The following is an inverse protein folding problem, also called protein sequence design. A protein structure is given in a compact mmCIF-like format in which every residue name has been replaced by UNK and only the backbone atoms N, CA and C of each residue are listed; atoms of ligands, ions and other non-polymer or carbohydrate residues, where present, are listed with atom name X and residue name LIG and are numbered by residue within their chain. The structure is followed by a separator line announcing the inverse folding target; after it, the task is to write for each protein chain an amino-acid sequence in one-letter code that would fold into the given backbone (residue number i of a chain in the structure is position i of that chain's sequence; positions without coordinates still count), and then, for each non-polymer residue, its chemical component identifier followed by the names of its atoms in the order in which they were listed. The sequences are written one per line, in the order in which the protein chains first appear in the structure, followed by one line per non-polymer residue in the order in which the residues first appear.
data_IF_345631921865
#
_entry.id   IF_345631921865
#
_cell.length_a   1.000
_cell.length_b   1.000
_cell.length_c   1.000
_cell.angle_alpha   90.00
_cell.angle_beta   90.00
_cell.angle_gamma   90.00
#
_symmetry.space_group_name_H-M   'P 1'
#
loop_
_entity.id
_entity.type
_entity.pdbx_description
1 polymer ?
#
# COMPACT_ATOMS: atom_id res chain seq x y z
N UNK A 1 -8.31 11.63 -52.37
CA UNK A 1 -7.87 13.14 -51.51
C UNK A 1 -9.27 13.70 -52.38
N UNK A 2 -10.60 14.05 -51.92
CA UNK A 2 -11.56 15.08 -52.29
C UNK A 2 -11.48 16.31 -51.61
N UNK A 3 -11.25 17.58 -52.82
CA UNK A 3 -11.55 18.53 -52.46
C UNK A 3 -12.31 19.43 -52.08
N UNK A 4 -12.26 20.14 -51.05
CA UNK A 4 -13.10 21.11 -50.29
C UNK A 4 -13.46 22.40 -51.63
N UNK A 5 -15.20 22.67 -51.52
CA UNK A 5 -15.44 23.76 -52.17
C UNK A 5 -15.44 25.33 -51.71
N UNK A 6 -14.67 26.18 -52.20
CA UNK A 6 -14.10 27.39 -51.89
C UNK A 6 -15.75 27.96 -52.30
N UNK A 7 -16.34 28.79 -51.24
CA UNK A 7 -17.26 29.89 -51.10
C UNK A 7 -17.15 30.94 -52.29
N UNK A 8 -18.14 31.35 -53.06
CA UNK A 8 -17.94 32.54 -53.92
C UNK A 8 -18.11 33.89 -53.59
N UNK A 9 -17.55 35.23 -53.27
CA UNK A 9 -18.39 36.09 -51.93
C UNK A 9 -19.54 36.78 -53.37
N UNK A 10 -20.37 37.05 -52.87
CA UNK A 10 -21.50 38.34 -53.64
C UNK A 10 -22.32 38.13 -55.10
N UNK A 11 -23.29 37.46 -54.52
CA UNK A 11 -24.84 37.43 -55.75
C UNK A 11 -25.94 37.59 -54.66
N UNK A 12 -26.45 38.46 -53.64
CA UNK A 12 -27.80 39.00 -53.25
C UNK A 12 -28.42 39.75 -54.31
N UNK A 13 -29.47 38.52 -54.67
CA UNK A 13 -30.81 39.87 -55.73
C UNK A 13 -31.24 40.78 -54.69
N UNK A 14 -32.09 41.50 -55.57
CA UNK A 14 -32.36 42.53 -55.04
C UNK A 14 -33.38 42.89 -53.78
N UNK A 15 -33.04 43.40 -52.72
CA UNK A 15 -33.54 43.39 -51.50
C UNK A 15 -34.70 44.25 -51.95
N UNK A 16 -36.33 44.00 -51.86
CA UNK A 16 -37.72 44.50 -51.79
C UNK A 16 -37.75 44.96 -51.05
N UNK A 17 -38.18 46.51 -50.91
CA UNK A 17 -38.03 47.20 -49.84
C UNK A 17 -39.64 47.21 -48.91
N UNK A 18 -39.09 47.72 -47.59
CA UNK A 18 -40.53 47.47 -46.54
C UNK A 18 -41.62 48.06 -46.94
N UNK A 19 -42.00 48.30 -48.29
CA UNK A 19 -43.36 48.59 -48.56
C UNK A 19 -44.67 48.13 -48.77
N UNK A 20 -44.40 46.31 -49.16
CA UNK A 20 -45.20 45.92 -49.56
C UNK A 20 -46.08 44.77 -48.60
N UNK A 21 -45.13 44.97 -46.96
CA UNK A 21 -45.90 44.40 -45.81
C UNK A 21 -47.24 45.49 -45.05
N UNK A 22 -47.41 46.04 -45.75
CA UNK A 22 -49.05 46.94 -45.20
C UNK A 22 -49.84 47.34 -46.54
N UNK A 23 -49.90 46.12 -47.08
CA UNK A 23 -51.72 45.73 -47.90
C UNK A 23 -52.23 44.90 -47.28
N UNK A 24 -53.19 45.43 -46.62
CA UNK A 24 -54.63 44.70 -45.85
C UNK A 24 -55.16 43.96 -47.29
N UNK A 25 -54.96 42.22 -47.17
CA UNK A 25 -55.64 41.46 -47.43
C UNK A 25 -57.47 41.48 -48.09
N UNK A 26 -57.09 41.39 -49.53
CA UNK A 26 -58.71 41.67 -49.94
C UNK A 26 -59.27 40.17 -49.65
N UNK A 27 -59.84 40.07 -49.10
CA UNK A 27 -60.53 39.15 -48.62
C UNK A 27 -60.20 37.91 -47.40
N UNK A 28 -61.00 37.06 -46.91
CA UNK A 28 -62.59 36.63 -46.64
C UNK A 28 -62.20 37.25 -45.35
N UNK A 29 -63.15 37.72 -44.12
CA UNK A 29 -63.70 38.35 -43.06
C UNK A 29 -62.90 38.58 -41.92
N UNK A 30 -62.54 38.91 -41.02
CA UNK A 30 -61.52 39.10 -40.10
C UNK A 30 -61.75 38.16 -39.25
N UNK A 31 -63.21 36.83 -39.04
CA UNK A 31 -63.65 36.18 -38.29
C UNK A 31 -62.19 34.47 -38.52
N UNK A 32 -61.57 34.66 -39.68
CA UNK A 32 -60.61 33.19 -40.43
C UNK A 32 -59.57 33.83 -39.74
N UNK A 33 -58.95 34.93 -39.78
CA UNK A 33 -57.98 35.33 -39.33
C UNK A 33 -57.55 35.48 -38.05
N UNK A 34 -58.92 35.33 -37.07
CA UNK A 34 -58.71 35.15 -35.92
C UNK A 34 -58.31 33.83 -35.43
N UNK A 35 -59.18 33.04 -36.26
CA UNK A 35 -58.80 31.15 -35.89
C UNK A 35 -58.21 30.69 -36.52
N UNK A 36 -57.36 30.62 -37.40
CA UNK A 36 -55.50 30.64 -38.00
C UNK A 36 -55.19 31.23 -36.96
N UNK A 37 -54.93 32.09 -36.73
CA UNK A 37 -53.98 32.74 -35.55
C UNK A 37 -54.03 32.20 -34.20
N UNK A 38 -55.53 31.74 -33.96
CA UNK A 38 -55.46 31.26 -32.36
C UNK A 38 -55.26 29.77 -32.61
N UNK A 39 -54.90 29.01 -33.80
CA UNK A 39 -54.66 27.66 -33.86
C UNK A 39 -53.25 27.62 -34.01
N UNK A 40 -52.38 28.89 -34.54
CA UNK A 40 -51.20 28.79 -35.22
C UNK A 40 -50.18 29.46 -33.34
N UNK A 41 -51.22 29.96 -32.58
CA UNK A 41 -51.18 30.01 -30.74
C UNK A 41 -50.65 28.80 -30.57
N UNK A 42 -51.68 27.83 -30.95
CA UNK A 42 -52.27 26.57 -29.85
C UNK A 42 -50.66 25.39 -30.38
N UNK A 43 -50.44 25.73 -31.75
CA UNK A 43 -49.33 25.11 -31.93
C UNK A 43 -47.55 25.79 -32.12
N UNK A 44 -47.89 26.86 -31.99
CA UNK A 44 -46.34 27.57 -31.11
C UNK A 44 -46.24 27.55 -29.45
N UNK A 45 -47.16 27.06 -28.70
CA UNK A 45 -47.50 27.04 -27.42
C UNK A 45 -46.82 25.68 -27.17
N UNK A 46 -47.70 24.52 -28.12
CA UNK A 46 -46.92 23.08 -28.30
C UNK A 46 -45.45 23.19 -28.33
N UNK A 47 -44.91 24.01 -29.35
CA UNK A 47 -43.76 23.95 -29.68
C UNK A 47 -42.53 24.33 -28.78
N UNK A 48 -43.30 25.69 -28.28
CA UNK A 48 -42.56 26.32 -27.00
C UNK A 48 -41.85 25.55 -26.15
N UNK A 49 -43.19 24.96 -25.35
CA UNK A 49 -42.79 23.84 -24.44
C UNK A 49 -42.32 22.89 -24.54
N UNK A 50 -42.08 22.34 -26.05
CA UNK A 50 -41.35 21.07 -26.20
C UNK A 50 -40.10 21.55 -26.49
N UNK A 51 -39.45 23.18 -26.93
CA UNK A 51 -38.24 23.40 -26.98
C UNK A 51 -37.55 23.76 -25.68
N UNK A 52 -38.43 24.36 -24.39
CA UNK A 52 -37.70 24.26 -22.98
C UNK A 52 -37.67 23.23 -22.63
N UNK A 53 -38.31 21.96 -23.14
CA UNK A 53 -38.45 20.75 -22.97
C UNK A 53 -36.71 19.85 -23.27
N UNK A 54 -37.22 20.15 -24.13
CA UNK A 54 -35.39 19.86 -24.77
C UNK A 54 -34.18 20.43 -24.08
N UNK A 55 -34.61 22.16 -24.10
CA UNK A 55 -33.79 23.11 -23.89
C UNK A 55 -32.87 22.00 -22.13
N UNK A 56 -34.27 22.13 -21.26
CA UNK A 56 -33.65 22.13 -19.74
C UNK A 56 -33.21 20.22 -19.68
N UNK A 57 -33.58 19.46 -19.99
CA UNK A 57 -32.73 18.30 -20.67
C UNK A 57 -31.27 18.41 -21.28
N UNK A 58 -31.22 19.29 -22.48
CA UNK A 58 -29.71 19.42 -22.81
C UNK A 58 -28.86 20.40 -21.46
N UNK A 59 -29.52 20.97 -21.10
CA UNK A 59 -28.45 22.00 -19.88
C UNK A 59 -28.38 20.99 -18.61
N UNK A 60 -29.73 20.03 -18.22
CA UNK A 60 -29.50 19.57 -16.94
C UNK A 60 -28.34 18.57 -17.58
N UNK A 61 -28.11 18.21 -18.85
CA UNK A 61 -26.97 16.75 -18.93
C UNK A 61 -25.61 17.42 -18.61
N UNK A 62 -25.68 18.63 -19.69
CA UNK A 62 -24.18 19.08 -19.15
C UNK A 62 -23.58 19.50 -18.49
N UNK A 63 -24.63 19.99 -17.34
CA UNK A 63 -24.24 20.42 -16.10
C UNK A 63 -23.88 19.36 -15.03
N UNK A 64 -24.71 18.07 -15.32
CA UNK A 64 -24.59 16.95 -14.61
C UNK A 64 -23.24 16.18 -15.13
N UNK A 65 -22.78 16.27 -16.84
CA UNK A 65 -21.33 15.93 -17.10
C UNK A 65 -20.30 16.79 -16.56
N UNK A 66 -20.74 17.86 -16.34
CA UNK A 66 -19.42 18.60 -15.88
C UNK A 66 -19.33 18.44 -14.17
N UNK A 67 -20.51 18.17 -13.47
CA UNK A 67 -20.43 17.32 -12.00
C UNK A 67 -19.67 16.40 -12.16
N UNK A 68 -19.96 15.70 -12.64
CA UNK A 68 -19.66 14.25 -13.13
C UNK A 68 -17.92 13.99 -13.10
N UNK A 69 -17.07 15.27 -13.46
CA UNK A 69 -15.84 15.71 -13.84
C UNK A 69 -15.28 16.40 -12.58
N UNK A 70 -15.99 17.14 -11.94
CA UNK A 70 -15.87 17.60 -10.59
C UNK A 70 -15.09 16.22 -9.68
N UNK A 71 -16.54 15.49 -9.44
CA UNK A 71 -16.66 14.10 -8.23
C UNK A 71 -15.28 13.49 -8.83
N UNK A 72 -15.03 13.30 -10.25
CA UNK A 72 -13.58 12.32 -10.28
C UNK A 72 -12.48 13.12 -9.98
N UNK A 73 -12.41 14.03 -10.34
CA UNK A 73 -10.93 14.93 -9.94
C UNK A 73 -11.12 15.04 -8.12
N UNK A 74 -12.42 14.90 -7.41
CA UNK A 74 -12.25 15.11 -5.63
C UNK A 74 -11.93 13.91 -5.32
N UNK A 75 -12.49 12.28 -6.25
CA UNK A 75 -12.42 11.10 -5.47
C UNK A 75 -10.75 11.16 -5.56
N UNK A 76 -10.01 10.96 -6.98
CA UNK A 76 -9.01 10.97 -7.40
C UNK A 76 -7.97 11.70 -6.22
N UNK A 77 -8.18 13.14 -6.09
CA UNK A 77 -7.22 14.02 -4.68
C UNK A 77 -7.63 12.76 -3.37
N UNK A 78 -8.47 12.83 -3.21
CA UNK A 78 -9.07 12.07 -1.98
C UNK A 78 -8.03 10.82 -2.17
N UNK A 79 -8.17 9.90 -3.33
CA UNK A 79 -7.33 8.92 -3.07
C UNK A 79 -5.93 8.54 -3.36
N UNK A 80 -5.40 9.63 -3.16
CA UNK A 80 -4.01 9.97 -3.15
C UNK A 80 -3.76 10.31 -1.99
N UNK A 81 -4.70 10.44 -0.94
CA UNK A 81 -3.98 10.07 0.62
C UNK A 81 -4.04 9.20 0.94
N UNK A 82 -3.38 9.12 1.91
CA UNK A 82 -2.71 7.35 2.27
C UNK A 82 -3.22 7.58 3.73
N UNK A 83 -2.92 5.96 4.78
CA UNK A 83 -2.87 6.17 6.04
C UNK A 83 -3.73 6.89 6.81
N UNK A 84 -3.82 7.64 7.72
CA UNK A 84 -4.16 8.21 8.81
C UNK A 84 -5.05 9.09 7.77
N UNK A 85 -4.16 9.63 7.12
CA UNK A 85 -4.45 11.05 6.60
C UNK A 85 -5.67 10.87 5.71
N UNK A 86 -5.99 9.67 4.42
CA UNK A 86 -7.10 9.34 4.44
C UNK A 86 -8.55 9.31 4.94
N UNK A 87 -8.63 8.98 6.51
CA UNK A 87 -9.25 8.97 7.54
C UNK A 87 -9.51 10.00 7.66
N UNK A 88 -8.32 11.25 8.08
CA UNK A 88 -8.73 12.32 8.33
C UNK A 88 -9.21 13.13 7.65
N UNK A 89 -9.12 12.71 6.10
CA UNK A 89 -9.69 13.80 5.11
C UNK A 89 -11.24 13.56 4.42
N UNK A 90 -11.65 12.42 5.05
CA UNK A 90 -12.90 11.67 4.64
C UNK A 90 -13.86 12.89 4.59
N UNK A 91 -14.03 13.65 6.08
CA UNK A 91 -14.98 14.64 6.06
C UNK A 91 -15.08 15.61 5.19
N UNK A 92 -13.50 16.30 4.96
CA UNK A 92 -13.37 17.31 3.74
C UNK A 92 -13.45 16.54 2.35
N UNK A 93 -13.21 15.34 2.16
CA UNK A 93 -14.01 14.91 1.07
C UNK A 93 -15.91 15.21 0.87
N UNK A 94 -16.29 14.31 1.88
CA UNK A 94 -17.77 14.48 2.02
C UNK A 94 -18.08 15.78 1.56
N UNK A 95 -17.77 17.06 2.45
CA UNK A 95 -17.92 18.05 1.88
C UNK A 95 -17.79 18.78 0.87
N UNK A 96 -16.96 17.94 -0.20
CA UNK A 96 -16.48 18.81 -1.23
C UNK A 96 -17.55 18.69 -1.87
N UNK A 97 -18.06 17.11 -2.13
CA UNK A 97 -18.75 16.18 -2.79
C UNK A 97 -20.39 16.99 -2.39
N UNK A 98 -20.37 17.28 -1.79
CA UNK A 98 -21.81 18.19 -0.75
C UNK A 98 -21.88 19.69 -1.82
N UNK A 99 -20.84 20.34 -1.88
CA UNK A 99 -20.19 21.64 -2.51
C UNK A 99 -20.55 21.43 -4.03
N UNK A 100 -20.09 20.46 -4.57
CA UNK A 100 -20.36 19.88 -6.04
C UNK A 100 -21.95 19.45 -6.48
N UNK A 101 -22.43 19.06 -5.76
CA UNK A 101 -23.45 18.75 -6.15
C UNK A 101 -24.39 20.12 -5.97
N UNK A 102 -24.46 21.09 -4.87
CA UNK A 102 -24.95 22.08 -4.30
C UNK A 102 -24.97 23.53 -5.50
N UNK A 103 -23.77 23.21 -5.86
CA UNK A 103 -23.05 24.47 -7.35
C UNK A 103 -23.60 23.46 -8.68
N UNK A 104 -23.55 22.37 -8.88
CA UNK A 104 -24.44 21.65 -9.94
C UNK A 104 -25.92 22.38 -10.01
N UNK A 105 -26.74 21.65 -8.56
CA UNK A 105 -28.36 21.84 -8.67
C UNK A 105 -28.50 23.66 -8.75
N UNK A 106 -27.58 24.35 -8.30
CA UNK A 106 -27.52 26.11 -8.38
C UNK A 106 -27.77 26.65 -10.00
N UNK A 107 -27.43 25.49 -11.04
CA UNK A 107 -27.17 26.14 -12.30
C UNK A 107 -28.56 25.84 -12.88
N UNK A 108 -29.32 25.21 -11.97
CA UNK A 108 -30.93 24.76 -12.97
C UNK A 108 -31.86 26.36 -12.70
N UNK A 109 -31.83 26.47 -14.14
CA UNK A 109 -32.77 27.73 -14.53
C UNK A 109 -34.34 27.43 -14.42
N UNK A 110 -34.81 26.12 -14.48
CA UNK A 110 -36.28 25.66 -13.58
C UNK A 110 -36.51 24.57 -12.63
N UNK A 111 -37.46 24.51 -12.45
CA UNK A 111 -38.02 23.37 -11.45
C UNK A 111 -37.73 21.76 -11.94
N UNK A 112 -37.97 21.94 -13.24
CA UNK A 112 -37.84 20.47 -13.99
C UNK A 112 -37.20 20.41 -14.31
N UNK A 113 -35.67 21.18 -14.62
CA UNK A 113 -34.30 20.78 -14.30
C UNK A 113 -33.68 20.16 -13.42
N UNK A 114 -33.72 21.01 -12.48
CA UNK A 114 -33.57 20.87 -10.84
C UNK A 114 -33.73 19.45 -10.47
N UNK A 115 -34.59 18.75 -10.96
CA UNK A 115 -35.81 17.53 -10.63
C UNK A 115 -34.28 16.37 -11.57
N UNK A 116 -34.33 16.97 -12.78
CA UNK A 116 -33.33 16.06 -13.51
C UNK A 116 -32.19 15.95 -13.39
N UNK A 117 -31.68 16.78 -12.86
CA UNK A 117 -29.94 16.96 -12.17
C UNK A 117 -29.82 16.42 -10.84
N UNK A 118 -30.90 16.56 -10.22
CA UNK A 118 -31.10 15.60 -8.84
C UNK A 118 -30.98 14.47 -8.97
N UNK A 119 -31.78 13.82 -9.60
CA UNK A 119 -32.05 12.41 -10.01
C UNK A 119 -30.74 11.63 -10.98
N UNK A 120 -30.19 12.53 -11.38
CA UNK A 120 -28.80 11.94 -12.15
C UNK A 120 -27.42 12.14 -11.34
N UNK A 121 -27.75 13.53 -10.52
CA UNK A 121 -26.72 13.47 -9.32
C UNK A 121 -26.57 12.35 -8.39
N UNK A 122 -28.17 12.22 -8.04
CA UNK A 122 -27.80 10.86 -7.10
C UNK A 122 -27.18 9.89 -7.09
N UNK A 123 -26.92 9.20 -8.13
CA UNK A 123 -26.15 8.21 -8.97
C UNK A 123 -24.69 8.03 -8.62
N UNK A 124 -24.35 9.50 -8.48
CA UNK A 124 -22.89 9.77 -9.02
C UNK A 124 -22.40 10.50 -8.04
N UNK A 125 -23.05 10.62 -6.72
CA UNK A 125 -22.73 11.44 -5.47
C UNK A 125 -22.35 9.73 -4.44
N UNK A 126 -23.58 9.09 -4.87
CA UNK A 126 -23.95 7.73 -3.99
C UNK A 126 -22.52 6.69 -4.59
N UNK A 127 -22.15 7.33 -5.52
CA UNK A 127 -21.17 6.18 -5.58
C UNK A 127 -19.69 6.28 -5.42
N UNK A 128 -19.51 7.88 -5.31
CA UNK A 128 -18.15 8.81 -5.13
C UNK A 128 -18.45 8.41 -3.63
N UNK A 129 -19.21 8.53 -3.01
CA UNK A 129 -19.19 8.07 -1.40
C UNK A 129 -18.39 6.88 -0.87
N UNK A 130 -19.15 6.03 -1.88
CA UNK A 130 -19.02 4.43 -1.37
C UNK A 130 -17.43 4.18 -1.51
N UNK A 131 -16.79 4.45 -2.62
CA UNK A 131 -15.74 4.68 -3.15
C UNK A 131 -14.81 5.40 -2.69
N UNK A 132 -15.42 6.28 -1.71
CA UNK A 132 -14.10 7.30 -1.04
C UNK A 132 -14.24 6.46 0.54
N UNK A 133 -15.33 6.09 1.04
CA UNK A 133 -15.38 5.22 1.68
C UNK A 133 -14.71 4.15 1.90
N UNK A 134 -15.01 3.36 1.25
CA UNK A 134 -13.84 1.91 0.77
C UNK A 134 -12.60 2.10 0.60
N UNK A 135 -11.84 3.54 0.31
CA UNK A 135 -10.42 3.65 0.32
C UNK A 135 -9.91 4.38 1.42
N UNK A 136 -11.11 4.86 2.63
CA UNK A 136 -10.35 5.30 3.78
C UNK A 136 -10.49 3.96 4.39
N UNK A 137 -11.41 2.76 4.13
CA UNK A 137 -11.33 1.59 5.12
C UNK A 137 -10.06 0.84 4.74
N UNK A 138 -9.46 0.76 3.19
CA UNK A 138 -8.43 0.57 2.89
C UNK A 138 -7.29 0.93 3.39
N UNK A 139 -7.47 2.06 3.61
CA UNK A 139 -6.15 2.82 4.25
C UNK A 139 -5.78 2.95 5.66
N UNK A 140 -6.84 2.63 6.29
CA UNK A 140 -6.94 2.21 7.82
C UNK A 140 -6.18 1.26 8.16
N UNK A 141 -7.04 0.08 7.23
CA UNK A 141 -6.53 -1.45 7.30
C UNK A 141 -4.90 -1.71 6.91
N UNK A 142 -4.06 -0.99 5.78
CA UNK A 142 -2.96 -0.81 5.77
C UNK A 142 -2.26 0.17 6.82
N UNK A 143 -2.67 1.49 7.10
CA UNK A 143 -1.75 1.66 8.86
C UNK A 143 -1.63 0.89 9.75
N UNK A 144 -2.90 0.06 9.58
CA UNK A 144 -2.97 -1.11 10.90
C UNK A 144 -1.92 -2.33 10.88
N UNK A 145 -1.32 -2.65 9.31
CA UNK A 145 -0.57 -3.82 8.85
C UNK A 145 0.73 -2.78 9.64
N UNK A 146 1.10 -1.80 8.74
CA UNK A 146 2.12 -1.18 9.64
C UNK A 146 2.64 -0.81 10.80
N UNK A 147 1.00 -0.57 11.62
CA UNK A 147 2.08 -0.44 13.33
C UNK A 147 2.26 -1.86 13.43
N UNK A 148 1.53 -3.38 13.30
CA UNK A 148 2.19 -4.42 13.67
C UNK A 148 3.61 -4.13 13.52
N UNK A 149 4.02 -4.14 12.08
CA UNK A 149 5.57 -4.09 11.24
C UNK A 149 6.55 -3.11 12.38
N UNK A 150 6.18 -2.07 12.84
CA UNK A 150 6.83 -0.83 13.57
C UNK A 150 6.28 -1.76 15.13
N UNK A 151 5.43 -2.27 15.77
CA UNK A 151 5.28 -3.14 17.24
C UNK A 151 7.09 -4.23 16.87
N UNK A 152 6.85 -5.08 15.95
CA UNK A 152 7.43 -6.14 15.85
C UNK A 152 9.17 -5.79 16.05
N UNK A 153 9.52 -4.72 14.62
CA UNK A 153 10.69 -4.08 14.90
C UNK A 153 11.65 -3.63 16.05
N UNK A 154 10.00 -2.60 16.54
CA UNK A 154 10.94 -2.19 17.88
C UNK A 154 10.92 -3.11 19.03
N UNK A 155 10.31 -4.48 19.36
CA UNK A 155 10.76 -5.54 20.31
C UNK A 155 11.93 -6.19 19.67
N UNK A 156 12.35 -6.39 18.49
CA UNK A 156 13.56 -7.07 17.93
C UNK A 156 14.68 -5.65 18.61
N UNK A 157 14.31 -4.64 18.42
CA UNK A 157 15.92 -3.66 18.96
C UNK A 157 16.05 -3.94 20.02
N UNK A 158 15.00 -3.41 20.68
CA UNK A 158 14.52 -3.72 22.32
C UNK A 158 15.29 -4.59 22.91
N UNK A 159 14.92 -6.43 21.96
CA UNK A 159 15.77 -7.86 22.46
C UNK A 159 17.31 -7.59 21.90
N UNK A 160 17.51 -6.60 20.62
CA UNK A 160 18.82 -7.26 20.78
C UNK A 160 19.70 -6.04 21.52
N UNK A 161 19.37 -4.99 21.69
CA UNK A 161 20.13 -3.90 22.34
C UNK A 161 20.21 -4.49 23.88
N UNK A 162 19.30 -5.29 24.64
CA UNK A 162 19.42 -5.88 25.84
C UNK A 162 20.44 -6.41 26.06
N UNK A 163 21.23 -7.14 27.35
CA UNK A 163 21.86 -7.74 27.64
C UNK A 163 21.61 -8.89 28.14
N UNK A 164 20.50 -8.39 28.62
CA UNK A 164 19.49 -9.81 29.97
C UNK A 164 18.89 -10.83 29.25
N UNK A 165 19.09 -12.11 29.54
CA UNK A 165 18.45 -12.98 28.73
C UNK A 165 17.02 -13.02 28.95
N UNK A 166 16.55 -12.74 30.16
CA UNK A 166 15.06 -12.67 30.50
C UNK A 166 14.57 -11.70 29.62
N UNK A 167 14.92 -10.75 29.63
CA UNK A 167 14.48 -9.74 28.80
C UNK A 167 14.10 -9.88 27.37
N UNK A 168 15.20 -10.77 26.64
CA UNK A 168 15.09 -11.26 25.13
C UNK A 168 13.93 -12.53 24.77
N UNK A 169 13.79 -13.06 26.12
CA UNK A 169 13.22 -14.23 26.33
C UNK A 169 11.60 -13.54 26.31
N UNK A 170 11.00 -12.82 26.88
CA UNK A 170 9.93 -11.74 27.07
C UNK A 170 9.89 -11.13 25.52
N UNK A 171 10.59 -11.02 24.98
CA UNK A 171 10.74 -10.26 23.75
C UNK A 171 10.17 -11.12 23.18
N UNK A 172 10.21 -12.77 22.65
CA UNK A 172 10.63 -13.22 21.88
C UNK A 172 8.86 -13.48 21.77
N UNK A 173 8.61 -14.10 23.54
CA UNK A 173 6.75 -14.41 22.95
C UNK A 173 5.94 -13.07 22.90
N UNK A 174 6.43 -11.65 23.50
CA UNK A 174 5.32 -10.78 22.99
C UNK A 174 5.39 -10.58 21.48
N UNK A 175 7.12 -11.07 20.94
CA UNK A 175 6.99 -10.91 18.98
C UNK A 175 6.13 -12.01 18.32
N UNK A 176 5.99 -13.08 18.79
CA UNK A 176 5.17 -14.09 18.70
C UNK A 176 3.52 -13.45 18.85
N UNK A 177 2.95 -13.17 19.73
CA UNK A 177 1.81 -13.00 19.84
C UNK A 177 1.77 -11.26 18.95
N UNK A 178 2.87 -10.60 18.77
CA UNK A 178 2.10 -9.16 17.59
C UNK A 178 2.26 -9.96 16.81
N UNK A 179 2.88 -10.96 15.63
CA UNK A 179 2.80 -11.72 14.84
C UNK A 179 1.42 -12.35 14.69
N UNK A 180 1.01 -13.23 15.39
CA UNK A 180 -0.13 -13.97 15.76
C UNK A 180 -1.01 -13.18 15.24
N UNK A 181 -1.29 -11.98 16.09
CA UNK A 181 -2.12 -10.63 15.66
C UNK A 181 -2.64 -10.28 14.50
N UNK A 182 -1.40 -9.85 13.78
CA UNK A 182 -1.09 -9.77 12.38
C UNK A 182 -1.78 -10.78 12.03
N UNK A 183 -1.44 -12.03 11.54
CA UNK A 183 -2.07 -12.85 11.26
C UNK A 183 -3.75 -13.02 11.29
N UNK A 184 -3.85 -13.39 12.65
CA UNK A 184 -5.54 -12.84 12.57
C UNK A 184 -6.14 -12.00 11.88
N UNK A 185 -4.93 -10.63 12.20
CA UNK A 185 -5.79 -9.39 11.45
C UNK A 185 -5.88 -9.91 10.00
N UNK A 186 -4.91 -10.61 9.33
CA UNK A 186 -4.94 -10.69 8.08
C UNK A 186 -5.98 -11.50 7.26
N UNK A 187 -6.68 -12.38 8.16
CA UNK A 187 -7.45 -13.46 7.98
C UNK A 187 -7.54 -14.48 7.98
N UNK A 188 -6.38 -14.52 8.67
CA UNK A 188 -5.67 -16.42 9.08
C UNK A 188 -6.31 -16.74 10.34
N UNK A 189 -6.65 -18.02 10.39
CA UNK A 189 -7.59 -18.40 11.22
C UNK A 189 -6.67 -19.79 11.58
N UNK A 190 -6.05 -19.92 12.99
CA UNK A 190 -5.08 -20.57 13.73
C UNK A 190 -5.34 -22.16 13.75
N UNK A 191 -6.97 -22.40 13.68
CA UNK A 191 -7.38 -23.36 14.14
C UNK A 191 -6.87 -24.30 12.54
N UNK A 192 -7.41 -23.85 11.53
CA UNK A 192 -7.51 -24.45 10.13
C UNK A 192 -6.03 -23.72 9.51
N UNK A 193 -5.14 -23.21 10.22
CA UNK A 193 -3.84 -22.88 9.50
C UNK A 193 -2.70 -22.83 10.55
N UNK A 194 -2.33 -23.86 11.50
CA UNK A 194 -1.67 -23.89 12.43
C UNK A 194 -0.06 -23.74 12.16
N UNK A 195 0.80 -24.31 10.57
CA UNK A 195 1.21 -24.41 10.29
C UNK A 195 1.77 -22.84 10.20
N UNK A 196 0.79 -21.91 9.44
CA UNK A 196 1.53 -20.77 9.20
C UNK A 196 1.72 -19.49 10.15
N UNK A 197 0.82 -19.95 11.56
CA UNK A 197 1.60 -18.79 12.97
C UNK A 197 3.23 -19.65 12.76
N UNK A 198 3.35 -20.62 12.86
CA UNK A 198 4.31 -21.78 13.36
C UNK A 198 5.29 -20.90 12.86
N UNK A 199 5.21 -21.13 11.62
CA UNK A 199 6.13 -20.61 10.58
C UNK A 199 6.87 -18.90 11.01
N UNK A 200 5.32 -18.73 10.21
CA UNK A 200 5.55 -16.54 10.94
C UNK A 200 6.34 -15.95 12.12
N UNK A 201 5.73 -16.79 13.07
CA UNK A 201 6.21 -16.59 14.32
C UNK A 201 7.89 -16.77 14.40
N UNK A 202 8.03 -18.44 14.17
CA UNK A 202 9.53 -18.72 14.26
C UNK A 202 10.27 -17.66 13.40
N UNK A 203 9.99 -17.32 12.18
CA UNK A 203 10.28 -16.45 11.63
C UNK A 203 10.90 -15.21 11.87
N UNK A 204 9.93 -14.41 12.66
CA UNK A 204 10.43 -13.16 12.98
C UNK A 204 11.23 -13.52 14.19
N UNK A 205 11.07 -14.72 15.20
CA UNK A 205 12.06 -14.60 16.56
C UNK A 205 13.11 -15.35 15.87
N UNK A 206 13.29 -15.89 14.72
CA UNK A 206 14.63 -16.08 14.23
C UNK A 206 15.49 -14.54 13.55
N UNK A 207 14.67 -13.54 13.45
CA UNK A 207 15.45 -12.27 12.94
C UNK A 207 15.89 -11.74 14.19
N UNK A 208 14.84 -11.88 15.31
CA UNK A 208 15.76 -11.32 16.91
C UNK A 208 16.88 -12.06 17.12
N UNK A 209 16.99 -13.07 16.97
CA UNK A 209 17.83 -13.83 17.29
C UNK A 209 19.32 -13.35 16.28
N UNK A 210 18.82 -13.37 15.03
CA UNK A 210 19.59 -12.81 13.94
C UNK A 210 20.71 -11.86 14.34
N UNK A 211 20.08 -10.68 14.74
CA UNK A 211 20.41 -9.44 15.47
C UNK A 211 21.26 -9.45 16.49
N UNK A 212 21.17 -10.46 17.33
CA UNK A 212 21.76 -10.81 18.75
C UNK A 212 23.32 -11.37 18.02
N UNK A 213 22.86 -12.24 17.00
CA UNK A 213 24.15 -12.69 16.68
C UNK A 213 25.16 -11.84 15.88
N UNK A 214 24.73 -10.98 14.87
CA UNK A 214 25.26 -9.85 14.36
C UNK A 214 25.78 -8.85 15.04
N UNK A 215 25.30 -8.66 16.57
CA UNK A 215 25.81 -8.21 17.07
C UNK A 215 26.70 -8.50 17.88
N UNK A 216 26.89 -9.97 18.46
CA UNK A 216 27.75 -10.98 19.32
C UNK A 216 29.00 -11.20 17.71
N UNK A 217 29.01 -10.78 16.60
CA UNK A 217 29.70 -10.71 15.57
C UNK A 217 30.43 -9.17 15.07
N UNK A 218 29.65 -8.25 16.02
CA UNK A 218 30.14 -7.20 15.94
C UNK A 218 31.58 -6.69 15.82
N UNK A 219 32.43 -7.55 16.93
CA UNK A 219 33.84 -7.34 16.99
C UNK A 219 34.86 -8.15 16.58
N UNK A 220 35.62 -7.72 15.72
CA UNK A 220 37.01 -7.90 14.77
C UNK A 220 37.41 -9.09 15.59
N UNK A 221 37.36 -10.01 16.71
CA UNK A 221 37.63 -11.23 17.31
C UNK A 221 36.78 -11.77 18.47
N UNK A 222 35.49 -11.80 17.66
CA UNK A 222 34.38 -12.80 18.59
C UNK A 222 34.69 -13.70 19.34
N UNK A 223 33.66 -13.86 20.71
CA UNK A 223 33.67 -15.13 21.36
C UNK A 223 32.86 -15.66 20.98
N UNK A 224 33.26 -16.54 20.19
CA UNK A 224 33.12 -17.82 19.60
C UNK A 224 32.23 -18.84 20.75
N UNK A 225 33.00 -18.77 21.78
CA UNK A 225 32.49 -19.75 22.85
C UNK A 225 30.81 -19.44 23.45
N UNK A 226 30.85 -18.05 23.52
CA UNK A 226 29.79 -17.35 23.90
C UNK A 226 28.59 -17.71 22.82
N UNK A 227 29.19 -17.44 21.34
CA UNK A 227 27.73 -17.45 20.32
C UNK A 227 27.38 -19.10 20.32
N UNK A 228 28.14 -19.95 20.41
CA UNK A 228 27.75 -20.98 20.63
C UNK A 228 26.94 -21.42 21.54
N UNK A 229 27.27 -20.92 22.91
CA UNK A 229 26.49 -21.21 23.83
C UNK A 229 25.12 -20.69 24.02
N UNK A 230 25.02 -19.38 23.30
CA UNK A 230 23.46 -19.01 22.61
C UNK A 230 22.94 -19.48 21.41
N UNK A 231 23.67 -20.20 20.43
CA UNK A 231 23.10 -21.57 19.24
C UNK A 231 22.57 -22.76 20.42
N UNK A 232 23.48 -22.71 21.07
CA UNK A 232 22.54 -23.94 22.11
C UNK A 232 21.60 -23.63 22.88
N UNK A 233 21.24 -22.58 23.43
CA UNK A 233 19.90 -22.37 23.98
C UNK A 233 18.65 -21.78 22.77
N UNK A 234 19.24 -21.38 22.01
CA UNK A 234 17.84 -20.68 21.30
C UNK A 234 17.41 -21.43 19.57
N UNK A 235 18.62 -22.70 19.35
CA UNK A 235 18.63 -23.59 18.40
C UNK A 235 17.37 -23.87 17.87
N UNK A 236 16.49 -24.18 18.42
CA UNK A 236 15.14 -24.45 17.89
C UNK A 236 13.92 -23.40 17.75
N UNK A 237 14.57 -21.89 18.55
CA UNK A 237 13.65 -20.70 17.89
C UNK A 237 14.21 -20.24 16.46
N UNK A 238 15.12 -20.29 16.09
CA UNK A 238 16.06 -20.26 15.16
C UNK A 238 15.62 -21.05 13.74
N UNK A 239 15.61 -20.53 12.53
CA UNK A 239 15.25 -20.99 11.26
C UNK A 239 16.60 -21.60 11.15
N UNK A 240 16.75 -22.82 10.45
CA UNK A 240 17.38 -23.82 9.84
C UNK A 240 19.00 -22.75 8.84
N UNK A 241 18.30 -21.81 8.48
CA UNK A 241 18.83 -20.64 7.48
C UNK A 241 20.02 -19.89 7.90
N UNK A 242 19.22 -19.42 9.51
CA UNK A 242 20.33 -18.46 10.19
C UNK A 242 20.79 -19.59 10.92
N UNK A 243 21.12 -20.33 11.29
CA UNK A 243 21.60 -21.57 12.06
C UNK A 243 22.52 -21.73 11.07
N UNK A 244 22.51 -21.99 9.98
CA UNK A 244 23.75 -22.83 9.11
C UNK A 244 24.21 -21.64 8.60
N UNK A 245 23.88 -20.43 8.37
CA UNK A 245 24.83 -18.92 8.08
C UNK A 245 25.99 -18.81 9.52
N UNK A 246 25.25 -18.76 10.27
CA UNK A 246 26.02 -18.65 12.08
C UNK A 246 27.04 -19.47 12.01
N UNK A 247 26.79 -20.83 12.12
CA UNK A 247 27.93 -21.72 11.57
C UNK A 247 29.00 -21.68 10.50
N UNK A 248 28.65 -21.42 9.72
CA UNK A 248 29.78 -20.94 8.66
C UNK A 248 30.35 -19.53 8.62
N UNK A 249 29.76 -18.51 10.04
CA UNK A 249 30.39 -17.62 10.14
C UNK A 249 31.58 -17.85 10.99
N UNK A 250 30.91 -18.79 11.86
CA UNK A 250 32.30 -19.68 12.90
C UNK A 250 33.51 -20.01 12.24
N UNK A 251 33.00 -20.70 11.12
CA UNK A 251 34.73 -21.70 10.53
C UNK A 251 35.86 -20.79 10.25
N UNK A 252 35.33 -19.51 9.90
CA UNK A 252 36.75 -18.85 9.46
C UNK A 252 37.59 -18.26 10.76
N UNK A 253 36.76 -17.49 11.90
CA UNK A 253 37.67 -17.24 13.06
C UNK A 253 38.03 -18.49 13.86
N UNK A 254 37.31 -19.69 13.49
CA UNK A 254 38.02 -20.90 14.27
C UNK A 254 38.88 -21.62 13.84
N UNK A 255 39.28 -21.41 12.39
CA UNK A 255 40.27 -21.91 11.29
C UNK A 255 41.78 -20.84 11.61
N UNK A 256 41.62 -19.10 12.08
CA UNK A 256 42.79 -18.45 12.46
C UNK A 256 42.82 -18.76 13.19
N UNK A 257 42.19 -19.16 14.42
CA UNK A 257 42.52 -19.71 16.06
C UNK A 257 43.50 -21.06 15.76
N UNK A 258 43.03 -21.79 14.77
CA UNK A 258 44.04 -23.17 14.74
C UNK A 258 45.18 -22.92 13.78
N UNK A 259 45.19 -21.64 13.47
CA UNK A 259 46.14 -21.24 12.11
C UNK A 259 47.28 -20.55 13.33
N UNK A 260 47.26 -19.93 14.12
CA UNK A 260 47.77 -18.84 15.02
C UNK A 260 48.41 -20.29 16.15
N UNK A 261 47.59 -20.80 16.62
CA UNK A 261 48.03 -21.90 17.56
C UNK A 261 49.17 -23.13 16.97
N UNK A 262 48.92 -23.08 15.57
CA UNK A 262 49.97 -23.84 14.80
C UNK A 262 51.67 -23.18 14.26
N UNK A 263 50.98 -21.80 13.89
CA UNK A 263 52.22 -20.92 13.80
C UNK A 263 53.32 -20.64 15.46
N UNK A 264 52.08 -20.72 16.49
CA UNK A 264 53.26 -20.58 17.74
C UNK A 264 53.58 -21.58 18.06
N UNK A 265 53.28 -22.95 17.83
CA UNK A 265 54.11 -24.28 18.14
C UNK A 265 55.31 -24.63 17.16
N UNK A 266 55.11 -23.82 15.73
CA UNK A 266 56.25 -23.73 14.91
C UNK A 266 57.58 -23.18 15.46
N UNK A 267 56.98 -22.10 16.12
CA UNK A 267 58.05 -20.85 16.29
C UNK A 267 58.47 -20.74 17.93
N UNK A 268 57.92 -21.75 19.07
CA UNK A 268 58.84 -22.27 19.83
C UNK A 268 59.60 -22.98 19.57
N UNK A 269 60.74 -23.14 19.90
CA UNK A 269 61.59 -24.38 19.95
C UNK A 269 61.25 -25.29 21.25
N UNK A 270 61.28 -26.56 21.43
CA UNK A 270 60.68 -27.31 22.19
C UNK A 270 61.20 -26.66 23.61
N UNK A 271 60.33 -26.46 24.21
CA UNK A 271 60.52 -26.32 25.57
C UNK A 271 59.59 -27.00 26.04
N UNK A 272 60.26 -28.08 26.83
CA UNK A 272 59.41 -29.69 28.09
C UNK A 272 59.03 -28.69 28.91
N UNK A 273 57.62 -28.50 28.63
CA UNK A 273 56.91 -28.20 30.09
C UNK A 273 55.90 -28.67 29.87
N UNK A 274 55.59 -29.16 31.40
CA UNK A 274 54.13 -30.03 31.55
C UNK A 274 53.33 -28.77 31.62
N UNK A 275 51.56 -29.08 31.16
CA UNK A 275 50.50 -28.37 30.79
C UNK A 275 50.08 -27.64 32.94
N UNK A 276 49.46 -26.22 32.38
CA UNK A 276 49.48 -25.98 34.50
C UNK A 276 48.75 -26.57 34.84
N UNK A 277 48.91 -26.94 36.12
CA UNK A 277 48.05 -27.64 37.17
C UNK A 277 47.07 -26.89 37.19
N UNK A 278 45.77 -26.76 36.84
CA UNK A 278 44.60 -26.03 37.41
C UNK A 278 43.47 -25.61 35.67
N UNK A 279 43.95 -25.89 34.64
CA UNK A 279 43.59 -25.35 33.30
C UNK A 279 41.75 -25.90 33.22
N UNK A 280 41.01 -25.83 33.53
CA UNK A 280 39.83 -26.41 33.53
C UNK A 280 39.17 -26.27 32.10
N UNK A 281 39.25 -27.87 31.78
CA UNK A 281 38.43 -28.04 30.37
C UNK A 281 37.39 -27.17 30.09
N UNK A 282 37.50 -26.39 29.58
CA UNK A 282 36.32 -25.74 28.61
C UNK A 282 35.36 -26.94 27.81
N UNK A 283 34.36 -26.83 27.59
CA UNK A 283 33.69 -27.96 26.64
C UNK A 283 33.87 -28.47 25.47
N UNK A 284 34.77 -27.70 25.07
CA UNK A 284 35.08 -27.51 23.19
C UNK A 284 37.16 -27.54 23.04
N UNK A 285 37.68 -27.57 24.25
CA UNK A 285 38.84 -28.49 24.46
C UNK A 285 38.84 -29.80 23.90
N UNK A 286 38.11 -30.36 24.17
CA UNK A 286 37.72 -32.36 23.77
C UNK A 286 37.20 -31.94 22.04
N UNK A 287 36.61 -30.98 21.58
CA UNK A 287 36.51 -30.87 20.22
C UNK A 287 37.80 -30.42 19.59
N UNK A 288 38.59 -28.88 19.88
CA UNK A 288 39.83 -28.93 19.48
C UNK A 288 40.92 -30.03 18.78
N UNK A 289 41.24 -31.04 20.43
CA UNK A 289 41.82 -32.04 20.87
C UNK A 289 41.80 -33.35 19.54
N UNK A 290 40.20 -33.24 19.16
CA UNK A 290 39.93 -34.66 18.46
C UNK A 290 39.76 -34.37 17.16
N UNK A 291 39.29 -32.89 16.72
CA UNK A 291 39.78 -32.25 15.80
C UNK A 291 41.28 -32.66 15.16
N UNK A 292 42.07 -31.73 16.23
CA UNK A 292 43.60 -32.13 15.61
C UNK A 292 44.23 -33.68 15.41
N UNK A 293 43.47 -34.51 16.69
CA UNK A 293 43.78 -36.32 15.88
C UNK A 293 43.23 -36.74 15.31
N UNK A 294 42.20 -36.51 14.84
CA UNK A 294 41.71 -36.96 13.18
C UNK A 294 42.36 -36.33 12.39
N UNK A 295 42.76 -34.69 12.28
CA UNK A 295 43.70 -34.49 10.95
C UNK A 295 45.09 -35.09 10.97
N UNK A 296 45.52 -35.18 12.37
CA UNK A 296 47.25 -36.01 12.74
C UNK A 296 47.15 -37.76 11.89
N UNK A 297 46.05 -38.24 11.91
CA UNK A 297 45.69 -39.67 11.33
C UNK A 297 45.70 -39.71 9.89
N UNK A 298 45.13 -38.58 8.79
CA UNK A 298 44.79 -38.49 7.62
C UNK A 298 46.16 -38.10 7.13
N UNK A 299 47.20 -37.22 7.83
CA UNK A 299 48.50 -36.76 7.63
C UNK A 299 49.21 -38.26 7.99
N UNK A 300 48.72 -39.10 8.60
CA UNK A 300 50.13 -40.35 8.34
C UNK A 300 49.73 -41.40 7.51
N UNK A 301 48.51 -41.48 6.61
CA UNK A 301 48.23 -42.40 5.91
C UNK A 301 48.36 -42.16 4.74
N UNK A 302 49.27 -40.50 4.47
CA UNK A 302 49.04 -40.17 3.06
C UNK A 302 50.71 -39.64 2.31
N UNK A 303 52.06 -40.12 3.66
CA UNK A 303 52.80 -40.69 2.92
C UNK A 303 53.23 -41.59 2.43
N UNK A 304 53.62 -42.00 1.15
CA UNK A 304 54.17 -43.16 0.44
C UNK A 304 55.62 -43.86 1.88
#
# INVERSE_FOLDING_TARGET
MPRVPQYQPGQVGPVQTTQQRFRAPDGPGAAGIIAEGLKGLSEVLNVQDRIDLENDETQSRLAVSQARGQYASALDQFKALKLGAARAGQDGFNTSLDQIKKDAIGTATSPRMRMLMEQQLAEVDSDARRMGASHALGQQQDETRQSFGIEQDALIDAAVSSDNPAFRDRSSLALRDSVARQLAFDGWDRDTAPDAYAIAEKAAVSKLHGGVLDRMFSSPDPDLDQVGQYLGAYRDEMTSDLYTKTMARMQGPLQDRIDDYRADLINAEPTSGNAPDGAKAGPWQSVAVNVANRFASILRKSRP
#
